data_IF_566796360463
#
_entry.id   IF_566796360463
#
_cell.length_a   1.000
_cell.length_b   1.000
_cell.length_c   1.000
_cell.angle_alpha   90.00
_cell.angle_beta   90.00
_cell.angle_gamma   90.00
#
_symmetry.space_group_name_H-M   'P 1'
#
loop_
_entity.id
_entity.type
_entity.pdbx_description
1 polymer ?
#
# COMPACT_ATOMS: atom_id res chain seq x y z
N UNK A 1 -23.09 -22.50 -0.72
CA UNK A 1 -22.04 -22.82 -1.72
C UNK A 1 -21.62 -21.64 -2.05
N UNK A 2 -20.22 -22.02 -1.99
CA UNK A 2 -19.42 -20.92 -2.09
C UNK A 2 -19.32 -20.90 -4.47
N UNK A 3 -20.18 -19.89 -4.56
CA UNK A 3 -20.34 -19.55 -6.15
C UNK A 3 -18.69 -19.56 -6.58
N UNK A 4 -18.99 -19.96 -8.14
CA UNK A 4 -17.68 -20.01 -8.52
C UNK A 4 -16.66 -18.65 -8.44
N UNK A 5 -17.63 -17.59 -9.22
CA UNK A 5 -17.00 -16.46 -8.87
C UNK A 5 -16.82 -15.50 -7.65
N UNK A 6 -16.64 -15.84 -6.99
CA UNK A 6 -16.75 -15.46 -5.20
C UNK A 6 -15.39 -16.19 -5.10
N UNK A 7 -14.83 -17.00 -5.64
CA UNK A 7 -13.48 -17.79 -5.20
C UNK A 7 -11.85 -16.40 -5.22
N UNK A 8 -11.17 -16.29 -4.38
CA UNK A 8 -10.34 -15.35 -4.50
C UNK A 8 -9.47 -16.47 -5.33
N UNK A 9 -8.79 -15.71 -6.29
CA UNK A 9 -7.65 -16.15 -7.36
C UNK A 9 -5.93 -15.19 -6.44
N UNK A 10 -6.05 -14.12 -5.67
CA UNK A 10 -4.80 -13.83 -5.57
C UNK A 10 -5.26 -12.92 -3.93
N UNK A 11 -4.00 -12.93 -3.45
CA UNK A 11 -4.55 -11.42 -2.76
C UNK A 11 -3.13 -10.54 -3.10
N UNK A 12 -3.57 -9.44 -3.64
CA UNK A 12 -2.39 -8.42 -4.22
C UNK A 12 -2.93 -6.94 -3.09
N UNK A 13 -1.73 -6.88 -2.69
CA UNK A 13 -1.38 -5.65 -1.57
C UNK A 13 -0.67 -4.78 -2.30
N UNK A 14 -0.40 -3.42 -1.98
CA UNK A 14 -0.56 -2.27 -2.86
C UNK A 14 0.25 -1.12 -1.81
N UNK A 15 1.37 -1.13 -1.84
CA UNK A 15 1.89 -0.01 -1.01
C UNK A 15 1.32 1.37 -1.49
N UNK A 16 1.30 2.74 -0.81
CA UNK A 16 0.62 4.13 -1.41
C UNK A 16 1.67 4.98 -1.73
N UNK A 17 2.60 5.44 -1.27
CA UNK A 17 3.87 6.29 -1.49
C UNK A 17 4.80 5.88 -2.17
N UNK A 18 5.37 6.22 -3.47
CA UNK A 18 6.31 5.54 -4.10
C UNK A 18 5.53 4.41 -5.21
N UNK A 19 4.50 3.65 -4.51
CA UNK A 19 3.55 2.48 -5.40
C UNK A 19 2.45 3.23 -6.26
N UNK A 20 2.08 3.70 -5.71
CA UNK A 20 0.57 3.39 -5.87
C UNK A 20 0.65 5.58 -6.45
N UNK A 21 0.92 5.86 -5.79
CA UNK A 21 0.94 7.84 -5.45
C UNK A 21 2.45 8.26 -5.38
N UNK A 22 2.64 9.46 -5.81
CA UNK A 22 3.31 10.25 -5.89
C UNK A 22 2.84 11.57 -5.04
N UNK A 23 3.72 11.56 -4.09
CA UNK A 23 3.73 12.24 -2.89
C UNK A 23 4.63 13.21 -2.80
N UNK A 24 6.03 13.39 -3.69
CA UNK A 24 7.71 13.81 -3.62
C UNK A 24 7.17 15.22 -3.56
N UNK A 25 6.00 15.98 -4.11
CA UNK A 25 6.20 17.30 -3.79
C UNK A 25 5.93 17.92 -2.63
N UNK A 26 6.01 16.96 -1.52
CA UNK A 26 5.40 17.58 -0.32
C UNK A 26 6.20 16.57 0.62
N UNK A 27 7.37 16.38 0.38
CA UNK A 27 8.34 14.78 1.08
C UNK A 27 9.82 15.93 1.40
N UNK A 28 10.74 15.99 2.12
CA UNK A 28 12.15 16.40 1.89
C UNK A 28 12.90 15.13 2.78
N UNK A 29 13.97 15.06 2.01
CA UNK A 29 15.24 14.08 2.65
C UNK A 29 15.88 15.21 3.49
N UNK A 30 16.68 14.37 4.46
CA UNK A 30 17.51 14.38 5.68
C UNK A 30 18.69 14.10 4.96
N UNK A 31 19.86 14.95 5.48
CA UNK A 31 21.08 14.36 4.21
C UNK A 31 21.61 13.08 4.50
N UNK A 32 21.22 12.10 5.34
CA UNK A 32 21.58 10.89 5.25
C UNK A 32 20.29 10.10 4.09
N UNK A 33 19.45 11.01 3.65
CA UNK A 33 18.66 10.02 2.67
C UNK A 33 17.67 10.07 3.02
N UNK A 34 17.30 9.78 4.29
CA UNK A 34 15.88 9.09 5.11
C UNK A 34 14.65 10.26 5.16
N UNK A 35 13.61 10.02 5.08
CA UNK A 35 12.34 10.95 4.87
C UNK A 35 12.67 12.00 6.17
N UNK A 36 12.57 13.28 5.97
CA UNK A 36 12.34 14.36 7.29
C UNK A 36 10.91 13.66 7.52
N UNK A 37 10.74 13.38 8.47
CA UNK A 37 9.23 12.82 9.09
C UNK A 37 8.55 14.05 9.43
N UNK A 38 9.11 15.05 10.25
CA UNK A 38 8.92 16.52 10.50
C UNK A 38 7.81 16.62 9.43
N UNK A 39 8.65 17.48 8.42
CA UNK A 39 8.45 18.08 7.36
C UNK A 39 6.89 17.19 6.57
N UNK A 40 7.21 15.80 6.74
CA UNK A 40 6.13 15.08 6.22
C UNK A 40 4.62 14.92 7.05
N UNK A 41 5.00 14.98 8.49
CA UNK A 41 3.56 15.30 9.32
C UNK A 41 2.75 16.91 8.69
N UNK A 42 4.14 17.73 8.68
CA UNK A 42 3.57 19.39 8.43
C UNK A 42 3.09 19.33 7.18
N UNK A 43 3.33 18.77 6.50
CA UNK A 43 2.48 18.59 4.90
C UNK A 43 1.55 17.61 4.74
N UNK A 44 0.98 16.87 5.54
CA UNK A 44 -0.53 15.78 5.57
C UNK A 44 -1.01 16.60 5.73
N UNK A 45 -1.40 18.37 5.32
CA UNK A 45 -2.61 18.99 5.54
C UNK A 45 -3.48 18.46 4.18
N UNK A 46 -4.69 18.69 4.13
CA UNK A 46 -5.89 18.49 3.06
C UNK A 46 -5.57 18.84 1.60
N UNK A 47 -4.75 20.14 1.33
CA UNK A 47 -4.50 20.90 0.06
C UNK A 47 -3.22 20.00 -0.33
N UNK A 48 -2.44 19.90 0.28
CA UNK A 48 -1.49 19.13 -0.10
C UNK A 48 -1.75 17.53 -0.41
N UNK A 49 -2.14 16.80 0.38
CA UNK A 49 -3.05 15.56 -0.12
C UNK A 49 -3.38 15.21 -1.53
N UNK A 50 -4.62 16.85 -1.72
CA UNK A 50 -5.47 16.67 -3.03
C UNK A 50 -4.32 17.18 -3.85
N UNK A 51 -3.21 17.52 -3.69
CA UNK A 51 -2.27 17.28 -4.88
C UNK A 51 -1.22 16.63 -4.98
N UNK A 52 -1.34 15.27 -4.63
CA UNK A 52 -0.53 14.24 -4.57
C UNK A 52 -1.78 13.75 -5.91
N UNK A 53 -0.58 12.95 -6.92
CA UNK A 53 -1.07 11.95 -8.38
C UNK A 53 -1.00 10.69 -8.02
N UNK A 54 -1.41 10.23 -8.96
CA UNK A 54 -1.49 8.67 -9.42
C UNK A 54 -0.47 8.44 -9.98
N UNK A 55 0.36 7.48 -9.29
CA UNK A 55 1.06 6.48 -10.28
C UNK A 55 0.71 5.41 -11.42
N UNK A 56 1.15 5.09 -12.27
CA UNK A 56 0.68 4.16 -13.18
C UNK A 56 0.12 3.00 -12.74
N UNK A 57 0.97 2.33 -11.83
CA UNK A 57 0.77 1.19 -11.14
C UNK A 57 -0.99 1.18 -10.22
N UNK A 58 -1.28 2.50 -9.59
CA UNK A 58 -2.38 2.32 -9.37
C UNK A 58 -3.93 2.25 -9.67
N UNK A 59 -3.58 1.91 -10.97
CA UNK A 59 -4.84 1.50 -11.68
C UNK A 59 -4.76 -0.17 -12.16
N UNK A 60 -3.60 -1.10 -11.41
CA UNK A 60 -3.96 -2.33 -11.32
C UNK A 60 -5.31 -2.57 -10.17
N UNK A 61 -5.32 -1.59 -9.34
CA UNK A 61 -5.95 -1.87 -7.95
C UNK A 61 -7.21 -2.26 -8.28
N UNK A 62 -8.08 -1.49 -9.26
CA UNK A 62 -9.40 -2.00 -9.78
C UNK A 62 -9.21 -3.41 -10.83
N UNK A 63 -8.62 -2.78 -11.20
CA UNK A 63 -8.00 -4.06 -12.45
C UNK A 63 -8.60 -5.51 -11.74
N UNK A 64 -7.22 -5.71 -10.84
CA UNK A 64 -7.16 -6.82 -10.01
C UNK A 64 -8.43 -7.19 -9.54
N UNK A 65 -9.03 -6.13 -8.59
CA UNK A 65 -10.48 -6.48 -8.46
C UNK A 65 -11.62 -7.16 -8.91
N UNK A 66 -11.52 -6.46 -10.24
CA UNK A 66 -12.50 -7.07 -11.22
C UNK A 66 -11.89 -8.10 -11.74
N UNK A 67 -10.59 -9.04 -11.70
CA UNK A 67 -10.23 -10.12 -12.44
C UNK A 67 -10.34 -11.36 -11.21
N UNK A 68 -11.37 -10.76 -9.80
CA UNK A 68 -11.33 -11.28 -8.72
C UNK A 68 -10.32 -11.87 -7.58
N UNK A 69 -9.37 -10.99 -7.45
CA UNK A 69 -8.66 -10.96 -6.54
C UNK A 69 -8.79 -10.17 -5.40
N UNK A 70 -8.59 -10.42 -4.15
CA UNK A 70 -9.10 -9.67 -3.13
C UNK A 70 -7.34 -8.80 -2.93
N UNK A 71 -8.01 -7.62 -2.93
CA UNK A 71 -7.08 -6.38 -3.00
C UNK A 71 -6.83 -5.44 -1.95
N UNK A 72 -5.88 -5.52 -1.13
CA UNK A 72 -5.46 -4.87 -0.16
C UNK A 72 -4.77 -3.88 -0.57
N UNK A 73 -4.71 -2.18 0.55
CA UNK A 73 -3.85 -1.50 0.12
C UNK A 73 -3.26 -0.80 1.74
N UNK A 74 -1.63 -1.41 1.67
CA UNK A 74 -1.35 -1.55 2.89
C UNK A 74 -0.28 -0.42 2.94
N UNK A 75 -0.37 0.93 3.91
CA UNK A 75 0.49 1.74 3.74
C UNK A 75 1.16 2.08 5.11
N UNK A 76 2.60 2.54 5.62
CA UNK A 76 3.09 3.05 6.25
C UNK A 76 2.57 4.04 7.20
N UNK A 77 1.92 4.95 5.84
CA UNK A 77 1.09 6.50 6.33
C UNK A 77 -0.09 6.08 7.35
N UNK A 78 0.20 7.62 8.05
CA UNK A 78 -1.31 7.24 9.18
C UNK A 78 -2.14 8.05 8.58
N UNK A 79 -3.00 7.51 7.93
CA UNK A 79 -4.19 7.68 7.27
C UNK A 79 -5.25 8.58 7.94
N UNK A 80 -5.54 9.66 7.02
CA UNK A 80 -6.33 11.01 7.35
C UNK A 80 -7.73 10.91 6.43
N UNK A 81 -8.75 11.82 7.42
CA UNK A 81 -10.08 11.77 6.50
C UNK A 81 -9.44 12.17 5.05
N UNK A 82 -8.72 13.24 4.80
CA UNK A 82 -8.35 13.65 3.23
C UNK A 82 -7.84 12.13 2.73
N UNK A 83 -6.81 11.38 3.58
CA UNK A 83 -6.27 10.68 2.64
C UNK A 83 -7.39 9.67 2.01
N UNK A 84 -8.20 9.10 2.65
CA UNK A 84 -9.39 8.61 1.88
C UNK A 84 -10.14 9.06 0.94
N UNK A 85 -10.44 10.75 1.28
CA UNK A 85 -11.18 11.13 0.25
C UNK A 85 -10.78 11.13 -0.90
N UNK A 86 -8.83 11.67 -1.11
CA UNK A 86 -8.41 11.44 -1.51
C UNK A 86 -8.74 10.47 -2.78
N UNK A 87 -8.51 9.14 -2.22
CA UNK A 87 -8.35 7.68 -2.47
C UNK A 87 -9.62 7.66 -3.28
N UNK A 88 -10.78 7.95 -2.66
CA UNK A 88 -12.40 7.94 -3.35
C UNK A 88 -12.10 9.00 -4.37
N UNK A 89 -12.04 10.35 -4.73
CA UNK A 89 -12.22 11.08 -5.12
C UNK A 89 -11.72 10.58 -6.90
N UNK A 90 -10.36 9.65 -6.66
CA UNK A 90 -9.47 8.79 -7.60
C UNK A 90 -10.07 7.55 -8.10
N UNK A 91 -11.28 7.33 -7.84
CA UNK A 91 -11.92 6.04 -7.91
C UNK A 91 -11.27 4.71 -7.79
N UNK A 92 -10.01 4.61 -6.50
CA UNK A 92 -8.96 3.72 -6.00
C UNK A 92 -10.38 3.18 -5.14
N UNK A 93 -10.48 1.73 -5.16
CA UNK A 93 -11.56 1.10 -4.02
C UNK A 93 -10.71 -0.21 -4.20
N UNK A 94 -10.02 -0.38 -2.94
CA UNK A 94 -9.38 -2.09 -2.85
C UNK A 94 -10.59 -2.34 -1.47
N UNK A 95 -10.68 -3.88 -1.65
CA UNK A 95 -11.23 -4.39 -0.24
C UNK A 95 -10.73 -3.96 0.86
N UNK A 96 -9.16 -3.81 1.58
CA UNK A 96 -9.21 -3.79 2.61
C UNK A 96 -7.83 -2.47 2.54
N UNK A 97 -8.29 -1.42 3.52
CA UNK A 97 -6.54 -0.59 3.79
C UNK A 97 -6.55 -0.69 5.27
N UNK A 98 -5.12 -1.02 5.26
CA UNK A 98 -4.50 -1.21 6.44
C UNK A 98 -3.66 -0.21 6.41
N UNK A 99 -3.20 1.09 7.58
CA UNK A 99 -2.42 2.07 7.77
C UNK A 99 -2.29 2.07 8.99
N UNK A 100 -0.89 2.97 9.24
CA UNK A 100 -0.49 3.27 10.42
C UNK A 100 -1.50 3.63 11.39
N UNK A 101 -1.55 3.36 12.78
CA UNK A 101 -2.31 3.81 13.79
C UNK A 101 -1.62 4.66 14.65
N UNK A 102 -2.33 5.65 15.33
CA UNK A 102 -2.14 7.02 16.03
C UNK A 102 -0.89 6.01 17.10
N UNK A 103 0.13 6.48 16.93
CA UNK A 103 0.71 6.29 18.07
C UNK A 103 1.83 4.99 18.20
N UNK A 104 1.80 4.88 16.63
CA UNK A 104 2.51 3.19 16.24
C UNK A 104 3.62 3.63 15.24
N UNK A 105 4.73 3.77 16.32
CA UNK A 105 6.07 4.19 15.59
C UNK A 105 6.98 3.11 15.50
N UNK A 106 6.40 2.11 15.21
CA UNK A 106 7.17 0.94 14.33
C UNK A 106 7.91 1.33 13.21
N UNK A 107 9.35 0.66 12.79
CA UNK A 107 9.73 0.57 11.30
C UNK A 107 8.54 0.31 10.53
N UNK A 108 8.58 1.07 9.22
CA UNK A 108 7.30 0.59 7.64
C UNK A 108 7.22 -1.13 7.82
N UNK A 109 8.30 -1.80 7.25
CA UNK A 109 8.68 -3.30 7.19
C UNK A 109 8.07 -3.90 8.16
N UNK A 110 8.78 -3.39 9.86
CA UNK A 110 8.00 -4.30 10.90
C UNK A 110 6.49 -3.99 11.50
N UNK A 111 5.51 -3.17 10.78
CA UNK A 111 4.44 -2.36 11.14
C UNK A 111 3.54 -3.47 10.11
N UNK A 112 4.02 -3.31 8.75
CA UNK A 112 3.62 -4.51 7.50
C UNK A 112 3.40 -5.17 8.02
N UNK A 113 4.67 -6.69 8.21
CA UNK A 113 4.69 -7.47 8.69
C UNK A 113 3.76 -8.31 9.61
N UNK A 114 4.14 -6.90 10.81
CA UNK A 114 2.98 -7.72 11.92
C UNK A 114 1.10 -7.36 11.59
N UNK A 115 0.69 -6.41 11.36
CA UNK A 115 -0.42 -6.30 10.46
C UNK A 115 -0.57 -7.58 9.39
N UNK A 116 0.02 -7.61 8.44
CA UNK A 116 -0.21 -8.94 7.04
C UNK A 116 -0.12 -10.33 8.28
N UNK A 117 0.84 -10.22 8.61
CA UNK A 117 0.92 -11.86 9.72
C UNK A 117 -0.73 -12.05 10.30
N UNK A 118 -0.93 -11.11 10.93
CA UNK A 118 -2.29 -11.36 11.49
C UNK A 118 -3.32 -11.28 10.89
N UNK A 119 -3.32 -10.64 9.50
CA UNK A 119 -4.62 -11.34 8.54
C UNK A 119 -4.79 -12.20 8.14
N UNK A 120 -3.56 -12.72 7.56
CA UNK A 120 -2.85 -13.82 6.63
C UNK A 120 -2.90 -15.15 7.50
N UNK A 121 -3.11 -15.10 8.80
CA UNK A 121 -3.25 -16.22 9.96
C UNK A 121 -5.01 -16.68 9.60
N UNK A 122 -6.05 -15.57 9.54
CA UNK A 122 -7.18 -15.68 9.04
C UNK A 122 -6.81 -16.99 8.01
N UNK A 123 -8.29 -18.39 8.28
CA UNK A 123 -8.07 -19.70 7.59
C UNK A 123 -8.47 -18.70 6.36
N UNK A 124 -9.69 -17.91 5.75
CA UNK A 124 -9.54 -17.49 4.66
C UNK A 124 -8.87 -17.35 3.44
N UNK A 125 -7.90 -16.90 4.49
CA UNK A 125 -6.59 -16.27 3.52
C UNK A 125 -4.99 -16.95 3.63
N UNK A 126 -5.30 -18.36 4.42
CA UNK A 126 -4.06 -18.69 4.78
C UNK A 126 -3.56 -19.64 3.30
N UNK A 127 -4.19 -20.20 2.27
CA UNK A 127 -3.51 -20.76 1.31
C UNK A 127 -3.93 -20.13 0.01
N UNK A 128 -4.19 -19.15 -0.26
CA UNK A 128 -4.40 -18.42 -1.32
C UNK A 128 -3.12 -17.71 -1.63
N UNK A 129 -2.18 -17.57 -2.79
CA UNK A 129 -1.01 -16.61 -3.40
C UNK A 129 -1.27 -15.55 -2.94
N UNK A 130 -0.25 -14.84 -2.83
CA UNK A 130 -0.56 -13.35 -1.93
C UNK A 130 1.30 -12.87 -2.97
N UNK A 131 1.40 -11.26 -3.23
CA UNK A 131 1.83 -10.61 -3.91
C UNK A 131 1.41 -9.23 -3.71
N UNK A 132 2.59 -8.42 -3.36
CA UNK A 132 3.00 -7.07 -2.99
C UNK A 132 3.81 -6.10 -3.67
N UNK A 133 3.33 -5.09 -3.92
CA UNK A 133 4.27 -4.03 -4.51
C UNK A 133 4.81 -2.92 -2.96
N UNK A 134 5.75 -3.11 -3.62
CA UNK A 134 6.29 -2.01 -2.46
C UNK A 134 7.28 -1.50 -3.22
N UNK A 135 8.24 -0.10 -2.70
CA UNK A 135 9.24 0.64 -3.35
C UNK A 135 10.47 0.60 -2.60
N UNK A 136 9.90 0.34 -1.14
CA UNK A 136 11.10 0.28 0.01
C UNK A 136 11.77 -1.04 0.05
N UNK A 137 13.04 -1.23 -0.25
CA UNK A 137 13.74 -2.36 -0.20
C UNK A 137 14.05 -2.88 1.25
N UNK A 138 13.75 -2.11 2.36
CA UNK A 138 13.67 -2.23 3.44
C UNK A 138 12.60 -3.45 4.15
N UNK A 139 11.65 -2.99 3.55
CA UNK A 139 9.72 -3.18 3.56
C UNK A 139 9.60 -4.97 2.55
N UNK A 140 10.49 -4.80 1.40
CA UNK A 140 10.13 -5.97 0.55
C UNK A 140 11.24 -7.07 1.67
N UNK A 141 12.48 -7.04 1.68
CA UNK A 141 13.05 -7.33 2.83
C UNK A 141 12.58 -8.22 3.90
N UNK A 142 11.41 -7.02 4.19
CA UNK A 142 10.72 -7.86 5.73
C UNK A 142 10.08 -8.83 5.85
N UNK A 143 9.04 -8.84 3.99
CA UNK A 143 7.78 -9.48 3.35
C UNK A 143 8.27 -10.66 3.36
N UNK A 144 9.47 -10.95 2.36
CA UNK A 144 10.03 -11.86 1.97
C UNK A 144 9.20 -13.66 2.49
N UNK A 145 9.16 -13.64 3.85
CA UNK A 145 9.08 -14.56 4.22
C UNK A 145 7.63 -14.95 4.27
N UNK A 146 6.60 -14.33 4.06
CA UNK A 146 5.12 -13.81 5.02
C UNK A 146 4.54 -14.09 3.46
N UNK A 147 5.08 -13.68 1.97
CA UNK A 147 4.66 -13.13 1.08
C UNK A 147 5.10 -13.89 -0.08
N UNK A 148 4.53 -14.67 -1.34
CA UNK A 148 4.61 -15.30 -2.24
C UNK A 148 5.58 -14.67 -3.02
N UNK A 149 5.00 -13.33 -3.41
CA UNK A 149 6.04 -12.38 -4.39
C UNK A 149 6.11 -10.77 -3.53
N UNK A 150 7.27 -10.01 -3.96
CA UNK A 150 7.25 -8.86 -3.31
C UNK A 150 7.76 -8.23 -4.35
N UNK A 151 7.20 -6.99 -4.98
CA UNK A 151 7.59 -6.44 -6.42
C UNK A 151 7.93 -5.43 -5.99
N UNK A 152 8.77 -4.98 -6.51
CA UNK A 152 9.45 -3.60 -6.95
C UNK A 152 8.92 -2.51 -8.29
N UNK A 153 7.74 -1.61 -7.32
CA UNK A 153 7.03 -1.29 -8.38
C UNK A 153 7.58 -0.62 -9.74
N UNK A 154 8.96 -0.21 -9.52
CA UNK A 154 9.54 0.66 -10.65
C UNK A 154 9.82 0.62 -11.86
N UNK A 155 9.83 -1.37 -12.24
CA UNK A 155 10.14 -1.85 -13.28
C UNK A 155 8.27 -1.45 -14.01
N UNK A 156 7.57 -0.96 -13.09
CA UNK A 156 6.22 -0.87 -14.00
C UNK A 156 5.81 0.86 -13.72
N UNK A 157 6.06 1.16 -13.15
CA UNK A 157 5.97 3.24 -12.96
C UNK A 157 7.22 3.67 -13.51
N UNK A 158 8.27 3.63 -13.97
CA UNK A 158 9.28 3.90 -14.48
C UNK A 158 9.35 3.53 -15.96
N UNK A 159 8.00 2.85 -16.66
CA UNK A 159 8.54 2.78 -17.77
C UNK A 159 7.34 3.73 -18.46
N UNK A 160 6.58 4.53 -18.13
CA UNK A 160 5.47 5.24 -18.45
C UNK A 160 6.23 6.93 -18.61
#
# INVERSE_FOLDING_TARGET
>A
MIKKGNIMKNITIFDLDGTCIDSTHRQATRPDGTLNLEHWIENATPEKIFGDSLLPLAQQINKRTKQGDFVIVCTARQMSDADFEFLMNEGINPHKIISRAVGDNRPDGELKLAKLRSLFNLKQFRDINKIMFDDASSVRSALRGLLDAVIDPIKVNGRV
#
